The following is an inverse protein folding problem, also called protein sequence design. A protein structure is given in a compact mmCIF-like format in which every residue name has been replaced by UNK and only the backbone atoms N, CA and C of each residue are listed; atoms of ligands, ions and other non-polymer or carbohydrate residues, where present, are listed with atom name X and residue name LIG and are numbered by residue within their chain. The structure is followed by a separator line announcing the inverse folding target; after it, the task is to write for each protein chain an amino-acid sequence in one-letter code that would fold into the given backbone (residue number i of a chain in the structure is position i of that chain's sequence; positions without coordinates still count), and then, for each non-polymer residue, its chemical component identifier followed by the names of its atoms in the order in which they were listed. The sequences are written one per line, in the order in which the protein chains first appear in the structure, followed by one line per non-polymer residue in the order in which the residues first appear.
data_IF_121351470323
#
_entry.id   IF_121351470323
#
_cell.length_a   1.000
_cell.length_b   1.000
_cell.length_c   1.000
_cell.angle_alpha   90.00
_cell.angle_beta   90.00
_cell.angle_gamma   90.00
#
_symmetry.space_group_name_H-M   'P 1'
#
loop_
_entity.id
_entity.type
_entity.pdbx_description
1 polymer ?
#
# COMPACT_ATOMS: atom_id res chain seq x y z
N UNK A 1 31.50 -22.73 -25.40
CA UNK A 1 31.17 -21.93 -24.15
C UNK A 1 29.91 -21.10 -24.97
N UNK A 2 28.94 -20.00 -24.32
CA UNK A 2 28.65 -19.32 -25.06
C UNK A 2 28.05 -18.36 -23.97
N UNK A 3 27.70 -17.06 -24.18
CA UNK A 3 27.68 -15.86 -23.32
C UNK A 3 26.19 -15.41 -23.38
N UNK A 4 26.18 -15.14 -21.99
CA UNK A 4 24.58 -14.11 -22.06
C UNK A 4 24.61 -12.76 -21.19
N UNK A 5 24.39 -11.89 -22.17
CA UNK A 5 24.19 -10.61 -21.63
C UNK A 5 23.49 -9.75 -20.69
N UNK A 6 24.31 -9.39 -19.78
CA UNK A 6 23.25 -8.73 -18.66
C UNK A 6 23.13 -7.56 -19.13
N UNK A 7 21.45 -7.29 -19.08
CA UNK A 7 21.17 -5.39 -19.23
C UNK A 7 21.56 -5.10 -18.02
N UNK A 8 21.79 -3.56 -17.59
CA UNK A 8 22.02 -2.83 -16.82
C UNK A 8 20.85 -1.87 -16.56
N UNK A 9 20.23 -1.77 -15.71
CA UNK A 9 19.12 -0.46 -15.37
C UNK A 9 20.10 0.13 -14.06
N UNK A 10 19.28 1.48 -13.87
CA UNK A 10 19.72 2.22 -12.62
C UNK A 10 19.00 1.87 -11.55
N UNK A 11 18.24 1.38 -11.42
CA UNK A 11 17.07 0.54 -10.48
C UNK A 11 17.43 -0.50 -9.39
N UNK A 12 17.39 -0.24 -8.10
CA UNK A 12 17.73 -0.78 -7.13
C UNK A 12 16.93 -2.30 -6.96
N UNK A 13 17.78 -3.47 -6.92
CA UNK A 13 17.23 -4.83 -6.86
C UNK A 13 17.93 -5.64 -6.27
N UNK A 14 17.25 -6.56 -5.24
CA UNK A 14 18.15 -6.88 -4.43
C UNK A 14 18.73 -7.98 -4.46
N UNK A 15 18.28 -8.70 -5.30
CA UNK A 15 18.82 -9.96 -6.19
C UNK A 15 17.99 -10.72 -7.22
N UNK A 16 18.32 -10.77 -8.50
CA UNK A 16 17.68 -10.90 -9.64
C UNK A 16 18.26 -12.41 -9.63
N UNK A 17 17.61 -13.37 -10.07
CA UNK A 17 17.68 -14.75 -10.60
C UNK A 17 17.32 -15.55 -11.66
N UNK A 18 17.66 -15.95 -12.35
CA UNK A 18 17.43 -16.54 -13.54
C UNK A 18 18.00 -18.14 -13.60
N UNK A 19 17.02 -19.10 -14.29
CA UNK A 19 17.75 -20.29 -14.68
C UNK A 19 17.76 -20.43 -16.29
N UNK A 20 19.32 -21.30 -16.38
CA UNK A 20 19.37 -21.52 -17.84
C UNK A 20 19.08 -23.01 -17.53
N UNK A 21 18.25 -23.48 -18.91
CA UNK A 21 18.04 -24.73 -18.97
C UNK A 21 17.76 -25.34 -20.46
N UNK A 22 18.56 -26.24 -20.14
CA UNK A 22 18.86 -27.45 -21.16
C UNK A 22 17.46 -28.34 -21.42
N UNK A 23 17.38 -27.79 -22.95
CA UNK A 23 16.40 -28.96 -23.72
C UNK A 23 16.77 -29.53 -24.62
N UNK A 24 16.19 -30.34 -25.33
CA UNK A 24 16.38 -30.94 -26.63
C UNK A 24 17.49 -31.78 -26.41
N UNK A 25 18.18 -32.43 -25.87
CA UNK A 25 19.05 -33.28 -26.25
C UNK A 25 19.38 -34.54 -27.40
N UNK A 26 20.84 -33.93 -27.96
CA UNK A 26 20.68 -34.58 -29.68
C UNK A 26 21.67 -35.40 -29.56
N UNK A 27 21.48 -36.93 -29.50
CA UNK A 27 22.31 -37.83 -29.82
C UNK A 27 23.50 -37.79 -28.23
N UNK A 28 22.86 -37.13 -27.32
CA UNK A 28 23.58 -37.31 -25.90
C UNK A 28 22.51 -37.82 -24.75
N UNK A 29 23.32 -37.91 -23.51
CA UNK A 29 22.58 -37.93 -22.15
C UNK A 29 22.53 -37.16 -21.01
N UNK A 30 21.87 -36.47 -21.18
CA UNK A 30 21.59 -35.12 -20.28
C UNK A 30 21.52 -35.69 -18.68
N UNK A 31 22.57 -35.25 -17.51
CA UNK A 31 21.83 -36.20 -16.17
C UNK A 31 20.97 -35.02 -15.78
N UNK A 32 19.53 -35.96 -14.93
CA UNK A 32 18.99 -35.32 -14.18
C UNK A 32 18.89 -34.00 -13.26
N UNK A 33 20.50 -33.99 -12.64
CA UNK A 33 21.48 -33.13 -11.99
C UNK A 33 21.64 -32.02 -12.33
N UNK A 34 22.24 -32.04 -14.08
CA UNK A 34 22.87 -30.86 -14.36
C UNK A 34 22.32 -30.29 -15.85
N UNK A 35 20.97 -30.14 -15.62
CA UNK A 35 20.27 -29.66 -16.78
C UNK A 35 19.70 -28.62 -16.83
N UNK A 36 19.76 -27.75 -15.55
CA UNK A 36 20.17 -26.46 -15.11
C UNK A 36 20.76 -25.81 -14.49
N UNK A 37 20.79 -24.54 -14.39
CA UNK A 37 22.05 -23.66 -13.52
C UNK A 37 21.56 -22.34 -13.38
N UNK A 38 21.34 -22.08 -11.99
CA UNK A 38 20.54 -20.82 -11.49
C UNK A 38 21.44 -20.01 -11.17
N UNK A 39 21.31 -18.93 -11.97
CA UNK A 39 22.38 -17.58 -11.89
C UNK A 39 21.91 -15.86 -11.59
N UNK A 40 22.50 -16.02 -10.29
CA UNK A 40 22.19 -14.90 -9.66
C UNK A 40 22.85 -13.35 -9.56
N UNK A 41 22.44 -12.85 -9.76
CA UNK A 41 23.04 -11.81 -10.21
C UNK A 41 22.94 -10.85 -9.29
N UNK A 42 23.83 -10.34 -8.50
CA UNK A 42 23.94 -9.21 -7.45
C UNK A 42 23.80 -7.63 -8.14
N UNK A 43 22.95 -7.19 -7.64
CA UNK A 43 23.06 -5.96 -7.94
C UNK A 43 23.92 -4.62 -7.73
N UNK A 44 24.81 -3.87 -8.25
CA UNK A 44 25.35 -2.84 -7.56
C UNK A 44 24.62 -1.50 -7.55
N UNK A 45 23.63 -1.32 -7.39
CA UNK A 45 23.05 -0.15 -7.38
C UNK A 45 22.56 0.41 -6.06
N UNK A 46 22.63 1.65 -5.76
CA UNK A 46 22.18 2.09 -4.10
C UNK A 46 20.60 2.10 -3.65
N UNK A 47 20.44 1.38 -2.78
CA UNK A 47 19.11 1.98 -2.16
C UNK A 47 19.25 3.07 -1.22
N UNK A 48 18.43 3.96 -1.81
CA UNK A 48 16.80 3.75 -2.59
C UNK A 48 16.85 4.09 -3.42
N UNK A 49 18.25 5.21 -3.97
CA UNK A 49 18.82 5.75 -5.35
C UNK A 49 19.63 5.88 -5.73
N UNK A 50 20.21 5.97 -6.62
CA UNK A 50 22.14 6.43 -6.34
C UNK A 50 22.19 7.76 -6.59
N UNK A 51 21.25 8.74 -6.44
CA UNK A 51 21.38 10.44 -6.29
C UNK A 51 21.93 10.22 -5.10
N UNK A 52 22.48 9.66 -3.99
CA UNK A 52 22.84 9.42 -2.62
C UNK A 52 24.46 8.58 -2.45
N UNK A 53 24.82 8.40 -3.82
CA UNK A 53 26.19 7.89 -3.91
C UNK A 53 27.24 8.31 -3.09
N UNK A 54 27.41 9.30 -3.17
CA UNK A 54 28.64 10.34 -3.21
C UNK A 54 28.62 10.61 -1.56
N UNK A 55 27.56 10.73 -1.36
CA UNK A 55 27.23 10.92 0.55
C UNK A 55 27.38 10.01 0.99
N UNK A 56 26.94 8.76 1.08
CA UNK A 56 26.83 7.21 1.27
C UNK A 56 28.81 6.87 1.07
N UNK A 57 29.28 6.89 -0.01
CA UNK A 57 30.83 6.66 0.15
C UNK A 57 31.55 7.16 0.97
N UNK A 58 31.83 8.85 1.07
CA UNK A 58 31.65 9.98 1.59
C UNK A 58 31.76 9.34 3.48
N UNK A 59 31.05 8.48 4.00
CA UNK A 59 30.42 8.05 5.04
C UNK A 59 30.70 9.09 6.08
N UNK A 60 29.86 10.08 5.88
CA UNK A 60 29.88 11.24 6.29
C UNK A 60 27.96 11.76 7.02
N UNK A 61 28.02 11.00 8.28
CA UNK A 61 26.98 10.87 9.23
C UNK A 61 25.87 12.40 9.40
N UNK A 62 26.78 13.29 9.31
CA UNK A 62 26.36 14.33 9.41
C UNK A 62 25.85 15.10 8.44
N UNK A 63 26.19 14.76 6.75
CA UNK A 63 25.34 15.36 5.87
C UNK A 63 24.26 14.60 5.29
N UNK A 64 24.57 13.16 5.94
CA UNK A 64 22.92 11.85 5.58
C UNK A 64 21.71 12.41 6.35
N UNK A 65 22.29 13.06 7.47
CA UNK A 65 21.26 13.07 8.64
C UNK A 65 20.75 14.66 7.92
N UNK A 66 21.34 15.70 7.62
CA UNK A 66 20.74 16.76 6.59
C UNK A 66 19.88 16.50 5.13
N UNK A 67 20.30 14.87 4.78
CA UNK A 67 19.79 15.14 3.66
C UNK A 67 18.76 13.91 4.09
N UNK A 68 18.19 14.01 5.09
CA UNK A 68 17.60 12.27 5.60
C UNK A 68 15.87 12.65 4.99
N UNK A 69 15.61 13.71 4.81
CA UNK A 69 14.10 13.84 4.28
C UNK A 69 13.98 13.30 3.15
N UNK A 70 15.01 14.08 2.22
CA UNK A 70 15.15 13.88 1.07
C UNK A 70 15.73 11.78 0.32
N UNK A 71 16.16 11.44 1.52
CA UNK A 71 16.35 10.53 1.12
C UNK A 71 15.18 9.15 1.72
N UNK A 72 14.35 10.10 2.58
CA UNK A 72 12.84 9.37 2.75
C UNK A 72 11.74 9.40 2.30
N UNK A 73 12.25 10.78 1.22
CA UNK A 73 11.07 10.78 -0.13
C UNK A 73 11.49 10.08 -1.04
N UNK A 74 12.83 9.98 -1.60
CA UNK A 74 13.43 8.90 -2.32
C UNK A 74 13.02 7.66 -2.24
N UNK A 75 13.07 7.18 -0.76
CA UNK A 75 12.43 5.65 -0.34
C UNK A 75 11.12 5.74 -0.59
N UNK A 76 9.94 6.62 -0.28
CA UNK A 76 8.78 6.39 -0.56
C UNK A 76 8.54 6.24 -2.10
N UNK A 77 9.09 7.18 -3.30
CA UNK A 77 9.14 6.87 -4.34
C UNK A 77 9.69 5.60 -5.08
N UNK A 78 10.54 5.53 -3.73
CA UNK A 78 11.02 3.70 -4.59
C UNK A 78 9.53 2.71 -4.60
N UNK A 79 9.31 2.96 -3.23
CA UNK A 79 8.05 1.89 -2.63
C UNK A 79 7.03 1.89 -3.80
N UNK A 80 6.34 3.49 -4.26
CA UNK A 80 5.66 3.35 -5.02
C UNK A 80 5.79 3.14 -6.11
N UNK A 81 7.05 3.01 -6.80
CA UNK A 81 7.05 3.03 -8.33
C UNK A 81 7.56 1.18 -8.35
N UNK A 82 8.42 0.86 -7.50
CA UNK A 82 8.56 -0.41 -7.79
C UNK A 82 8.09 -1.63 -7.22
N UNK A 83 6.73 -1.03 -6.24
CA UNK A 83 5.97 -2.24 -5.81
C UNK A 83 4.90 -2.23 -6.97
N UNK A 84 4.47 -3.02 -7.68
CA UNK A 84 3.36 -3.35 -8.44
C UNK A 84 2.21 -3.23 -7.36
N UNK A 85 1.06 -2.52 -7.20
CA UNK A 85 -0.27 -2.20 -6.57
C UNK A 85 -0.45 -1.81 -5.13
N UNK A 86 1.36 -1.22 -4.51
CA UNK A 86 1.25 -0.46 -3.44
C UNK A 86 0.64 0.88 -3.44
N UNK A 87 0.60 1.17 -4.79
CA UNK A 87 -0.09 3.35 -4.59
C UNK A 87 -1.55 3.64 -4.51
N UNK A 88 -2.49 2.50 -4.88
CA UNK A 88 -3.73 2.80 -4.71
C UNK A 88 -4.10 1.84 -3.07
N UNK A 89 -3.33 1.12 -2.96
CA UNK A 89 -3.37 0.74 -1.64
C UNK A 89 -2.74 1.36 -0.31
N UNK A 90 -2.07 2.72 -0.33
CA UNK A 90 -1.70 3.17 0.42
C UNK A 90 -2.67 4.56 0.28
N UNK A 91 -3.19 4.66 -0.49
CA UNK A 91 -4.10 5.77 -0.59
C UNK A 91 -5.48 5.53 -0.10
N UNK A 92 -5.98 4.07 -0.76
CA UNK A 92 -6.63 3.84 0.62
C UNK A 92 -6.74 3.49 1.92
N UNK A 93 -5.68 3.06 2.41
CA UNK A 93 -5.13 3.05 4.06
C UNK A 93 -5.03 4.48 4.55
N UNK A 94 -4.52 5.53 3.98
CA UNK A 94 -4.30 6.68 4.17
C UNK A 94 -6.23 7.32 4.36
N UNK A 95 -6.77 7.24 3.21
CA UNK A 95 -8.23 7.58 3.40
C UNK A 95 -9.00 7.04 4.51
N UNK A 96 -8.65 5.64 4.86
CA UNK A 96 -9.48 5.24 5.87
C UNK A 96 -9.06 5.61 7.04
N UNK A 97 -7.56 6.05 7.23
CA UNK A 97 -7.08 6.21 8.42
C UNK A 97 -7.58 7.86 9.12
N UNK A 98 -8.28 8.87 7.82
CA UNK A 98 -8.84 10.07 8.13
C UNK A 98 -9.83 10.28 8.17
N UNK A 99 -11.00 8.43 7.63
CA UNK A 99 -12.47 8.55 7.92
C UNK A 99 -12.35 8.40 9.32
N UNK A 100 -11.39 7.36 9.92
CA UNK A 100 -11.39 7.66 11.66
C UNK A 100 -11.84 9.16 12.20
N UNK A 101 -11.06 10.00 11.63
CA UNK A 101 -10.41 11.45 12.46
C UNK A 101 -11.73 12.17 11.99
N UNK A 102 -12.63 11.90 10.91
CA UNK A 102 -13.60 12.65 10.24
C UNK A 102 -14.66 12.14 10.98
N UNK A 103 -14.78 11.22 11.30
CA UNK A 103 -16.09 10.37 12.49
C UNK A 103 -16.02 10.82 13.96
N UNK A 104 -15.14 11.29 14.27
CA UNK A 104 -14.82 11.80 15.52
C UNK A 104 -14.93 13.49 15.59
N UNK A 105 -15.05 14.01 14.29
CA UNK A 105 -15.38 15.33 14.44
C UNK A 105 -16.62 14.81 13.93
N UNK A 106 -17.26 14.14 13.22
CA UNK A 106 -18.57 14.53 13.14
C UNK A 106 -19.59 14.07 14.59
N UNK A 107 -18.96 12.95 14.89
CA UNK A 107 -19.77 12.62 16.27
C UNK A 107 -20.07 14.35 17.12
N UNK A 108 -18.86 14.68 17.05
CA UNK A 108 -18.84 16.24 17.90
C UNK A 108 -20.36 16.96 18.00
N UNK A 109 -19.87 17.12 16.21
CA UNK A 109 -20.93 18.19 15.82
C UNK A 109 -22.49 17.48 15.82
N UNK A 110 -22.40 16.33 15.42
CA UNK A 110 -23.89 15.98 15.96
C UNK A 110 -24.08 15.95 17.32
N UNK A 111 -23.27 15.52 18.29
CA UNK A 111 -23.75 15.80 20.06
C UNK A 111 -24.36 17.44 20.19
N UNK A 112 -23.72 18.07 19.57
CA UNK A 112 -23.62 19.82 19.73
C UNK A 112 -25.12 19.93 19.05
N UNK A 113 -25.00 19.92 17.76
CA UNK A 113 -26.51 20.01 17.25
C UNK A 113 -27.53 19.58 18.00
N UNK A 114 -27.56 18.38 18.24
CA UNK A 114 -28.62 17.53 19.11
C UNK A 114 -28.73 18.84 20.51
N UNK A 115 -27.91 18.47 21.24
CA UNK A 115 -28.26 19.68 22.33
C UNK A 115 -28.64 21.02 22.19
N UNK A 116 -28.08 21.80 21.09
CA UNK A 116 -28.49 22.72 21.03
C UNK A 116 -29.47 23.19 19.84
N UNK A 117 -30.27 22.09 19.10
CA UNK A 117 -31.23 22.36 18.03
C UNK A 117 -32.24 21.73 18.71
N UNK A 118 -32.09 19.78 18.96
CA UNK A 118 -33.29 19.59 18.64
C UNK A 118 -33.74 19.38 20.73
N UNK A 119 -32.68 19.17 21.55
CA UNK A 119 -33.40 19.21 22.86
C UNK A 119 -33.65 20.95 23.66
N UNK A 120 -33.44 21.73 22.87
CA UNK A 120 -33.86 23.02 23.58
C UNK A 120 -35.26 23.52 22.70
N UNK A 121 -35.97 22.81 23.78
CA UNK A 121 -37.70 23.33 23.24
C UNK A 121 -37.91 24.34 24.02
N UNK A 122 -37.02 25.44 24.29
CA UNK A 122 -37.86 27.24 24.77
C UNK A 122 -37.78 28.27 23.91
N UNK A 123 -36.75 27.70 22.61
CA UNK A 123 -36.68 28.73 21.80
C UNK A 123 -37.67 28.77 20.42
N UNK A 124 -38.55 29.65 20.61
CA UNK A 124 -39.65 29.81 19.16
C UNK A 124 -38.99 29.44 17.79
N UNK A 125 -37.86 30.04 17.67
CA UNK A 125 -36.88 30.28 16.11
C UNK A 125 -36.58 28.48 16.34
N UNK A 126 -36.22 27.76 16.78
CA UNK A 126 -35.55 26.36 16.69
C UNK A 126 -36.35 25.73 15.90
N UNK A 127 -37.20 25.52 15.17
CA UNK A 127 -38.50 24.77 14.46
C UNK A 127 -37.64 24.68 12.84
N UNK A 128 -37.03 26.47 12.49
CA UNK A 128 -36.41 26.92 10.93
C UNK A 128 -35.09 26.75 11.04
N UNK A 129 -34.75 25.88 12.05
CA UNK A 129 -32.96 25.26 12.22
C UNK A 129 -32.78 23.53 12.08
N UNK A 130 -34.27 23.34 11.82
CA UNK A 130 -34.18 21.23 11.66
C UNK A 130 -33.87 20.95 10.13
N UNK A 131 -33.08 20.47 9.84
CA UNK A 131 -32.58 19.51 8.95
C UNK A 131 -33.69 19.17 7.94
N UNK A 132 -35.17 18.68 9.02
CA UNK A 132 -36.57 18.17 7.96
C UNK A 132 -37.54 19.35 8.81
N UNK A 133 -38.42 20.63 8.34
CA UNK A 133 -38.75 21.21 8.26
C UNK A 133 -40.04 21.02 8.91
N UNK A 134 -40.92 21.11 10.18
CA UNK A 134 -42.19 20.78 10.82
C UNK A 134 -41.84 19.22 11.43
N UNK A 135 -40.63 18.27 11.47
CA UNK A 135 -40.86 16.91 12.02
C UNK A 135 -39.68 16.44 12.87
N UNK A 136 -39.99 16.89 13.72
CA UNK A 136 -38.97 16.37 15.20
C UNK A 136 -38.78 14.85 15.48
N UNK A 137 -39.57 14.22 15.15
CA UNK A 137 -39.27 12.97 15.15
C UNK A 137 -38.49 12.41 13.95
N UNK A 138 -38.86 12.51 12.98
CA UNK A 138 -37.97 12.18 11.55
C UNK A 138 -36.69 12.93 11.74
N UNK A 139 -36.22 14.51 12.41
CA UNK A 139 -35.32 14.60 12.33
C UNK A 139 -34.32 13.93 13.20
N UNK A 140 -34.60 13.42 14.60
CA UNK A 140 -34.47 12.77 15.54
C UNK A 140 -33.77 11.06 15.05
N UNK A 141 -35.00 10.65 14.29
CA UNK A 141 -34.09 9.49 14.25
C UNK A 141 -33.32 9.31 12.46
N UNK A 142 -33.13 10.94 11.73
CA UNK A 142 -32.21 10.86 11.07
C UNK A 142 -30.58 10.74 11.92
N UNK A 143 -31.02 11.50 13.44
CA UNK A 143 -29.52 11.47 13.79
C UNK A 143 -29.09 10.80 14.71
N UNK A 144 -30.20 9.56 14.54
CA UNK A 144 -29.84 8.14 14.99
C UNK A 144 -29.13 7.29 14.31
N UNK A 145 -29.96 7.29 12.83
CA UNK A 145 -29.05 6.76 11.66
C UNK A 145 -27.96 7.41 11.66
N UNK A 146 -27.65 8.80 11.57
CA UNK A 146 -26.09 9.23 11.36
C UNK A 146 -25.41 8.98 12.10
N UNK A 147 -25.89 8.75 13.69
CA UNK A 147 -24.65 8.37 15.21
C UNK A 147 -24.02 6.64 14.72
N UNK A 148 -25.27 5.76 13.94
CA UNK A 148 -24.80 4.51 14.25
C UNK A 148 -24.23 4.07 12.67
N UNK A 149 -24.94 4.83 11.57
CA UNK A 149 -24.22 4.09 10.66
C UNK A 149 -22.75 4.76 10.11
N UNK A 150 -21.83 5.82 10.50
CA UNK A 150 -20.26 5.22 10.52
C UNK A 150 -19.57 4.54 11.14
N UNK A 151 -20.25 4.51 12.34
CA UNK A 151 -19.72 3.43 13.11
C UNK A 151 -19.81 1.65 12.32
N UNK A 152 -20.99 1.07 11.77
CA UNK A 152 -21.04 0.61 10.28
C UNK A 152 -19.72 0.44 9.46
N UNK A 153 -19.96 1.80 8.82
CA UNK A 153 -18.68 1.80 8.24
C UNK A 153 -17.73 1.73 8.38
N UNK A 154 -17.20 2.19 9.37
CA UNK A 154 -15.68 1.91 9.73
C UNK A 154 -15.25 0.29 10.40
N UNK A 155 -16.46 -0.46 10.73
CA UNK A 155 -16.32 -1.71 11.03
C UNK A 155 -16.31 -2.49 9.58
N UNK A 156 -16.66 -2.02 8.34
CA UNK A 156 -16.65 -2.24 7.44
C UNK A 156 -15.46 -2.26 6.86
N UNK A 157 -14.91 -1.13 7.25
CA UNK A 157 -13.66 -0.75 6.34
C UNK A 157 -12.28 -1.48 7.45
N UNK A 158 -12.45 -1.21 8.19
CA UNK A 158 -11.43 -2.57 9.01
C UNK A 158 -11.71 -3.68 8.81
N UNK A 159 -12.93 -4.38 8.38
CA UNK A 159 -12.90 -5.64 7.89
C UNK A 159 -12.53 -6.10 6.27
N UNK A 160 -12.09 -4.56 5.72
CA UNK A 160 -12.00 -4.82 4.25
C UNK A 160 -10.43 -4.54 4.00
N UNK A 161 -10.09 -4.20 5.26
CA UNK A 161 -8.70 -3.84 5.53
C UNK A 161 -7.69 -4.61 5.44
N UNK A 162 -8.79 -5.78 6.35
CA UNK A 162 -7.92 -7.01 6.82
C UNK A 162 -7.80 -8.21 6.16
N UNK A 163 -9.00 -8.22 4.75
CA UNK A 163 -9.24 -9.03 3.84
C UNK A 163 -8.12 -8.57 2.72
N UNK A 164 -8.16 -7.31 2.26
CA UNK A 164 -7.82 -6.56 0.91
C UNK A 164 -6.19 -6.27 1.17
N UNK A 165 -5.84 -5.52 1.85
CA UNK A 165 -4.70 -4.97 2.24
C UNK A 165 -3.48 -6.06 3.09
N UNK A 166 -3.79 -7.39 3.59
CA UNK A 166 -3.27 -8.48 4.01
C UNK A 166 -2.24 -8.93 2.97
N UNK A 167 -0.54 -7.76 2.83
CA UNK A 167 0.37 -8.27 1.65
C UNK A 167 0.82 -9.47 1.52
N UNK A 168 1.02 -10.06 3.20
CA UNK A 168 1.20 -11.18 3.42
C UNK A 168 1.07 -12.44 2.83
N UNK A 169 -0.17 -12.77 2.56
CA UNK A 169 -0.95 -13.99 1.77
C UNK A 169 -0.33 -13.41 0.27
N UNK A 170 -0.36 -12.53 -0.44
CA UNK A 170 -0.05 -12.11 -2.22
C UNK A 170 1.04 -12.63 -2.08
N UNK A 171 2.20 -11.84 -1.17
CA UNK A 171 3.69 -12.49 -1.26
C UNK A 171 4.13 -14.11 -1.90
N UNK A 172 3.40 -14.60 -0.94
CA UNK A 172 3.48 -16.34 -0.17
C UNK A 172 2.67 -16.90 -1.82
N UNK A 173 2.17 -16.05 -2.60
CA UNK A 173 1.26 -16.88 -3.51
C UNK A 173 2.32 -16.02 -4.78
N UNK A 174 2.70 -15.03 -4.97
CA UNK A 174 4.07 -14.93 -5.91
C UNK A 174 5.24 -16.12 -6.11
N UNK A 175 6.06 -16.17 -4.80
CA UNK A 175 6.52 -17.11 -4.86
C UNK A 175 6.40 -18.35 -5.11
N UNK A 176 5.07 -18.87 -5.05
CA UNK A 176 4.88 -20.44 -5.12
C UNK A 176 4.33 -20.41 -6.58
N UNK A 177 3.68 -19.16 -7.06
CA UNK A 177 3.48 -19.01 -8.36
C UNK A 177 4.85 -18.77 -9.64
N UNK A 178 6.25 -18.32 -8.90
CA UNK A 178 7.00 -18.09 -10.09
C UNK A 178 7.75 -19.57 -9.85
N UNK A 179 7.71 -20.64 -8.86
CA UNK A 179 8.19 -22.08 -9.00
C UNK A 179 7.07 -23.00 -9.60
N UNK A 180 6.13 -22.65 -10.42
CA UNK A 180 5.25 -23.34 -10.63
C UNK A 180 4.59 -22.99 -12.33
N UNK A 181 5.60 -22.44 -12.67
CA UNK A 181 5.28 -21.71 -13.99
C UNK A 181 6.17 -22.40 -14.69
N UNK A 182 6.54 -23.33 -15.71
CA UNK A 182 7.35 -23.59 -16.28
C UNK A 182 7.23 -22.38 -17.65
N UNK A 183 8.45 -21.64 -17.70
CA UNK A 183 8.32 -20.49 -18.58
C UNK A 183 9.05 -21.25 -19.91
N UNK A 184 8.05 -21.63 -20.68
CA UNK A 184 7.82 -21.85 -22.29
C UNK A 184 7.89 -20.84 -22.74
N UNK A 185 9.39 -19.99 -23.16
CA UNK A 185 9.59 -18.99 -23.64
C UNK A 185 9.96 -19.74 -25.56
N UNK A 186 9.32 -18.87 -26.30
CA UNK A 186 8.86 -19.52 -27.71
C UNK A 186 10.03 -18.72 -28.21
#
# INVERSE_FOLDING_TARGET
SFEIGIINDENFDTALEFDVVLYDPQNCLLDPKFYSSSVMILDDDLFPSNDFRDEIEAKDEGALYEVGFSLLWSFMKFCFNHVDDIWWKTILVLLLANLGNAYYLATIFIKVYLIDTVLNLKDEHSEERLWIHGDRNATAICLGLAWVLPNLILLGSDYFEMRVLEMGFNIRHSDRSLRSKPQIFW
#
